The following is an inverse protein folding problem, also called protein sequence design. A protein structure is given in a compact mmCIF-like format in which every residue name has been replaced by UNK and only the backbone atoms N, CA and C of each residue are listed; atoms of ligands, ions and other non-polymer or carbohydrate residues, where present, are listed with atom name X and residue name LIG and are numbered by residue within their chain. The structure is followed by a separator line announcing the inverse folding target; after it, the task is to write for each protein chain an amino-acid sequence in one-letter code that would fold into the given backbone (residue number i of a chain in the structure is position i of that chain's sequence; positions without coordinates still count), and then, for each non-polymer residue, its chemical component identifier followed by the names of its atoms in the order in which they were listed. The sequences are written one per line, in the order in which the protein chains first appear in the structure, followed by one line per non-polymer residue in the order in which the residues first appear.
data_IF_990316131942
#
_entry.id   IF_990316131942
#
_cell.length_a   1.000
_cell.length_b   1.000
_cell.length_c   1.000
_cell.angle_alpha   90.00
_cell.angle_beta   90.00
_cell.angle_gamma   90.00
#
_symmetry.space_group_name_H-M   'P 1'
#
loop_
_entity.id
_entity.type
_entity.pdbx_description
1 polymer ?
#
# COMPACT_ATOMS: atom_id res chain seq x y z
N UNK A 1 -72.99 -28.80 2.54
CA UNK A 1 -71.86 -29.36 3.03
C UNK A 1 -70.49 -28.78 2.17
N UNK A 2 -69.69 -27.99 3.34
CA UNK A 2 -68.85 -26.68 3.01
C UNK A 2 -67.63 -27.45 2.70
N UNK A 3 -66.83 -27.93 2.05
CA UNK A 3 -65.33 -28.45 1.66
C UNK A 3 -64.68 -26.90 2.02
N UNK A 4 -63.46 -26.89 3.71
CA UNK A 4 -62.50 -26.33 3.41
C UNK A 4 -61.15 -26.87 3.04
N UNK A 5 -60.55 -26.49 2.17
CA UNK A 5 -59.16 -26.59 1.02
C UNK A 5 -57.97 -25.96 2.47
N UNK A 6 -57.65 -27.00 3.02
CA UNK A 6 -56.30 -26.58 3.37
C UNK A 6 -55.12 -26.57 2.74
N UNK A 7 -54.23 -25.33 1.94
CA UNK A 7 -52.95 -25.13 1.44
C UNK A 7 -52.20 -25.50 2.47
N UNK A 8 -51.46 -26.51 2.89
CA UNK A 8 -49.65 -26.46 2.74
C UNK A 8 -48.83 -26.11 2.16
N UNK A 9 -48.52 -24.61 3.09
CA UNK A 9 -46.80 -24.27 2.18
C UNK A 9 -45.63 -24.44 3.07
N UNK A 10 -45.18 -25.45 2.48
CA UNK A 10 -43.41 -25.41 2.92
C UNK A 10 -42.60 -24.57 2.88
N UNK A 11 -42.61 -24.07 3.94
CA UNK A 11 -41.58 -22.82 4.32
C UNK A 11 -40.35 -23.58 4.60
N UNK A 12 -39.78 -24.14 3.96
CA UNK A 12 -37.94 -24.21 4.02
C UNK A 12 -37.31 -23.30 4.43
N UNK A 13 -37.13 -23.14 6.07
CA UNK A 13 -36.09 -22.59 6.27
C UNK A 13 -34.73 -23.06 6.55
N UNK A 14 -34.07 -22.24 5.56
CA UNK A 14 -32.69 -22.72 5.24
C UNK A 14 -32.23 -22.64 7.05
N UNK A 15 -31.19 -23.18 7.08
CA UNK A 15 -30.59 -22.91 8.63
C UNK A 15 -28.83 -22.74 8.14
N UNK A 16 -29.04 -21.62 7.87
CA UNK A 16 -27.24 -21.24 7.73
C UNK A 16 -26.74 -21.56 9.38
N UNK A 17 -26.13 -22.18 9.50
CA UNK A 17 -24.90 -22.42 10.31
C UNK A 17 -24.11 -21.56 10.85
N UNK A 18 -24.17 -20.64 11.64
CA UNK A 18 -23.05 -19.68 12.21
C UNK A 18 -21.78 -20.53 12.65
N UNK A 19 -20.90 -20.64 11.91
CA UNK A 19 -19.46 -21.17 12.42
C UNK A 19 -18.52 -19.77 12.81
N UNK A 20 -18.37 -20.17 13.87
CA UNK A 20 -17.05 -19.20 14.42
C UNK A 20 -16.39 -18.59 13.38
N UNK A 21 -16.69 -17.35 13.44
CA UNK A 21 -15.05 -16.56 12.97
C UNK A 21 -14.07 -16.52 13.11
N UNK A 22 -12.88 -17.08 12.89
CA UNK A 22 -11.28 -16.59 13.29
C UNK A 22 -10.95 -15.67 12.56
N UNK A 23 -10.58 -14.47 13.28
CA UNK A 23 -9.75 -13.26 12.67
C UNK A 23 -8.77 -13.67 12.51
N UNK A 24 -9.26 -13.92 10.75
CA UNK A 24 -8.06 -13.64 9.86
C UNK A 24 -7.74 -12.19 9.36
N UNK A 25 -6.59 -12.30 8.72
CA UNK A 25 -6.35 -10.91 8.57
C UNK A 25 -7.35 -10.07 7.45
N UNK A 26 -7.65 -9.04 8.30
CA UNK A 26 -8.49 -7.82 7.05
C UNK A 26 -7.81 -8.02 5.88
N UNK A 27 -8.50 -8.39 4.67
CA UNK A 27 -8.27 -8.43 3.36
C UNK A 27 -8.30 -6.99 2.92
N UNK A 28 -7.03 -6.68 2.20
CA UNK A 28 -6.65 -5.26 2.00
C UNK A 28 -7.39 -5.36 0.60
N UNK A 29 -8.45 -5.60 0.23
CA UNK A 29 -9.29 -5.71 -1.15
C UNK A 29 -10.60 -5.51 -1.02
N UNK A 30 -10.59 -4.18 -1.69
CA UNK A 30 -11.73 -3.62 -2.27
C UNK A 30 -12.28 -3.89 -3.99
N UNK A 31 -13.79 -5.23 -3.30
CA UNK A 31 -14.35 -5.85 -4.84
C UNK A 31 -15.02 -4.59 -5.47
N UNK A 32 -15.04 -3.11 -5.11
CA UNK A 32 -16.12 -2.40 -5.62
C UNK A 32 -15.68 -2.17 -7.10
N UNK A 33 -15.75 -2.92 -8.36
CA UNK A 33 -15.56 -2.76 -9.63
C UNK A 33 -16.36 -3.60 -10.51
N UNK A 34 -16.18 -3.31 -11.29
CA UNK A 34 -17.04 -3.97 -12.81
C UNK A 34 -16.12 -5.17 -13.21
N UNK A 35 -16.63 -6.31 -13.07
CA UNK A 35 -16.01 -7.67 -13.65
C UNK A 35 -16.91 -8.45 -15.44
N UNK A 36 -15.61 -8.56 -16.00
CA UNK A 36 -16.30 -9.79 -16.92
C UNK A 36 -16.10 -11.28 -16.33
N UNK A 37 -17.44 -11.63 -15.73
CA UNK A 37 -17.90 -12.94 -15.42
C UNK A 37 -17.73 -13.96 -16.45
N UNK A 38 -17.29 -14.72 -16.90
CA UNK A 38 -17.45 -16.19 -17.26
C UNK A 38 -17.52 -17.51 -16.57
N UNK A 39 -18.81 -18.05 -17.14
CA UNK A 39 -18.88 -19.59 -16.61
C UNK A 39 -18.63 -20.14 -18.06
N UNK A 40 -17.98 -21.43 -17.41
CA UNK A 40 -18.14 -22.29 -18.34
C UNK A 40 -18.31 -23.55 -18.42
N UNK A 41 -19.41 -24.17 -18.82
CA UNK A 41 -20.26 -25.41 -18.31
C UNK A 41 -19.30 -26.88 -18.42
N UNK A 42 -19.11 -27.79 -17.20
CA UNK A 42 -18.64 -28.84 -16.87
C UNK A 42 -19.43 -29.85 -17.22
N UNK A 43 -21.06 -29.83 -16.67
CA UNK A 43 -22.01 -30.55 -17.08
C UNK A 43 -23.45 -30.10 -16.70
N UNK A 44 -24.50 -30.93 -17.72
CA UNK A 44 -25.41 -30.52 -17.94
C UNK A 44 -26.11 -29.31 -18.71
N UNK A 45 -24.92 -29.04 -19.62
CA UNK A 45 -25.07 -27.98 -20.41
C UNK A 45 -23.81 -27.89 -21.37
N UNK A 46 -23.80 -26.95 -22.38
CA UNK A 46 -22.51 -26.79 -22.97
C UNK A 46 -22.00 -25.39 -23.40
N UNK A 47 -21.16 -24.67 -23.94
CA UNK A 47 -20.18 -23.82 -23.97
C UNK A 47 -20.02 -22.71 -22.63
N UNK A 48 -19.17 -21.54 -23.15
CA UNK A 48 -18.68 -20.40 -21.77
C UNK A 48 -20.26 -18.94 -21.89
N UNK A 49 -20.43 -19.00 -20.89
CA UNK A 49 -21.55 -17.66 -20.65
C UNK A 49 -20.75 -16.35 -20.47
N UNK A 50 -20.88 -15.58 -21.19
CA UNK A 50 -20.03 -14.38 -20.41
C UNK A 50 -21.22 -13.50 -19.85
N UNK A 51 -20.77 -12.95 -18.83
CA UNK A 51 -21.38 -11.89 -18.01
C UNK A 51 -21.03 -10.76 -17.37
N UNK A 52 -21.93 -9.88 -17.04
CA UNK A 52 -21.09 -8.66 -16.67
C UNK A 52 -21.75 -8.66 -15.12
N UNK A 53 -20.55 -8.20 -14.25
CA UNK A 53 -20.59 -7.89 -12.24
C UNK A 53 -20.35 -6.89 -12.03
N UNK A 54 -21.49 -6.46 -11.70
CA UNK A 54 -20.68 -4.69 -10.93
C UNK A 54 -21.28 -5.08 -9.49
N UNK A 55 -19.93 -5.35 -8.88
CA UNK A 55 -20.58 -4.98 -6.93
C UNK A 55 -20.47 -3.55 -7.01
N UNK A 56 -21.10 -3.46 -5.72
CA UNK A 56 -21.64 -1.95 -5.75
C UNK A 56 -21.36 -1.75 -4.51
N UNK A 57 -21.54 -2.28 -3.43
CA UNK A 57 -21.05 -2.59 -2.00
C UNK A 57 -19.77 -3.14 -1.63
N UNK A 58 -18.54 -2.51 -1.59
CA UNK A 58 -17.64 -3.27 -1.46
C UNK A 58 -17.72 -3.75 -0.16
N UNK A 59 -16.78 -4.87 0.40
CA UNK A 59 -16.65 -5.72 1.32
C UNK A 59 -16.25 -4.78 2.53
N UNK A 60 -17.84 -5.17 3.24
CA UNK A 60 -17.68 -4.74 4.77
C UNK A 60 -15.98 -5.07 5.44
N UNK A 61 -15.02 -4.66 5.65
CA UNK A 61 -13.61 -5.12 6.03
C UNK A 61 -13.72 -6.37 7.39
N UNK A 62 -14.92 -5.81 7.67
CA UNK A 62 -14.98 -6.14 8.97
C UNK A 62 -16.24 -7.90 8.96
N UNK A 63 -17.10 -7.87 7.47
CA UNK A 63 -17.78 -8.86 7.57
C UNK A 63 -17.58 -9.82 6.42
N UNK A 64 -16.55 -9.18 5.38
CA UNK A 64 -16.66 -9.69 3.97
C UNK A 64 -17.52 -9.91 3.36
N UNK A 65 -18.81 -9.05 3.67
CA UNK A 65 -20.19 -9.34 2.57
C UNK A 65 -20.16 -8.07 1.48
N UNK A 66 -20.81 -8.77 0.12
CA UNK A 66 -20.60 -7.95 -1.14
C UNK A 66 -22.13 -8.03 -1.63
N UNK A 67 -22.25 -7.27 -1.90
CA UNK A 67 -23.49 -7.30 -3.11
C UNK A 67 -23.45 -6.19 -4.60
N UNK A 68 -23.89 -6.76 -5.85
CA UNK A 68 -23.79 -6.17 -7.04
C UNK A 68 -24.88 -6.75 -7.93
N UNK A 69 -24.18 -6.49 -8.87
CA UNK A 69 -25.71 -6.83 -10.74
C UNK A 69 -24.83 -6.83 -11.69
N UNK A 70 -25.33 -7.37 -11.97
CA UNK A 70 -25.03 -7.95 -13.66
C UNK A 70 -26.85 -8.19 -14.66
N UNK A 71 -25.76 -8.97 -15.87
CA UNK A 71 -26.44 -9.11 -16.81
C UNK A 71 -26.12 -10.03 -18.01
N UNK A 72 -26.43 -11.06 -18.88
CA UNK A 72 -25.90 -11.66 -19.55
C UNK A 72 -25.84 -11.16 -21.15
N UNK A 73 -24.00 -10.84 -21.23
CA UNK A 73 -23.83 -10.25 -22.34
C UNK A 73 -24.39 -10.23 -23.48
N UNK A 74 -24.67 -11.65 -24.52
CA UNK A 74 -25.36 -11.59 -25.66
C UNK A 74 -27.15 -11.70 -25.22
N UNK A 75 -27.07 -11.39 -24.37
CA UNK A 75 -28.83 -11.00 -23.74
C UNK A 75 -29.25 -9.96 -22.71
N UNK A 76 -28.50 -8.80 -22.94
CA UNK A 76 -28.74 -8.01 -21.63
C UNK A 76 -29.77 -7.56 -21.07
N UNK A 77 -31.28 -7.67 -21.81
CA UNK A 77 -32.37 -8.50 -20.78
C UNK A 77 -32.91 -9.31 -19.76
N UNK A 78 -31.77 -10.15 -19.89
CA UNK A 78 -31.70 -11.38 -18.66
C UNK A 78 -30.67 -10.60 -17.29
N UNK A 79 -30.99 -10.09 -16.65
CA UNK A 79 -30.57 -9.54 -15.19
C UNK A 79 -30.41 -10.15 -13.91
N UNK A 80 -29.59 -10.03 -13.15
CA UNK A 80 -29.36 -10.35 -11.68
C UNK A 80 -28.97 -9.46 -10.92
N UNK A 81 -29.59 -10.23 -9.22
CA UNK A 81 -28.57 -9.65 -8.31
C UNK A 81 -26.99 -10.51 -8.00
N UNK A 82 -26.24 -10.25 -7.23
CA UNK A 82 -25.33 -11.03 -6.87
C UNK A 82 -25.03 -10.55 -5.30
N UNK A 83 -24.97 -11.44 -4.02
CA UNK A 83 -24.62 -11.58 -2.93
C UNK A 83 -23.49 -12.28 -2.52
N UNK A 84 -22.66 -11.94 -1.39
CA UNK A 84 -21.20 -13.11 -1.64
C UNK A 84 -20.91 -12.44 -0.04
N UNK A 85 -19.76 -13.42 -0.01
CA UNK A 85 -18.79 -13.22 0.90
C UNK A 85 -17.42 -13.61 0.98
N UNK A 86 -16.39 -12.32 1.11
CA UNK A 86 -14.92 -12.94 1.25
C UNK A 86 -14.38 -13.03 2.91
N UNK A 87 -13.62 -14.02 2.58
CA UNK A 87 -12.69 -14.97 3.72
C UNK A 87 -11.48 -15.09 3.78
N UNK A 88 -10.54 -13.86 3.78
CA UNK A 88 -9.34 -14.21 3.60
C UNK A 88 -9.39 -13.82 1.61
N UNK A 89 -8.88 -14.81 1.14
CA UNK A 89 -8.63 -15.19 0.07
C UNK A 89 -9.71 -15.89 -1.09
N UNK A 90 -10.69 -16.38 0.08
CA UNK A 90 -12.18 -17.08 -0.83
C UNK A 90 -12.95 -16.41 -0.97
N UNK A 91 -13.39 -16.74 -1.48
CA UNK A 91 -14.89 -16.13 -2.27
C UNK A 91 -15.85 -16.84 -2.38
N UNK A 92 -17.01 -16.54 -1.85
CA UNK A 92 -18.44 -17.33 -2.09
C UNK A 92 -19.81 -16.28 -2.63
N UNK A 93 -20.54 -17.18 -3.51
CA UNK A 93 -21.55 -15.45 -3.92
C UNK A 93 -22.60 -16.91 -4.35
N UNK A 94 -23.46 -15.80 -4.45
CA UNK A 94 -24.74 -16.16 -5.08
C UNK A 94 -25.52 -15.33 -6.34
N UNK A 95 -25.95 -15.67 -7.86
CA UNK A 95 -26.32 -15.23 -8.23
C UNK A 95 -27.84 -15.31 -8.03
N UNK A 96 -28.66 -14.29 -8.55
CA UNK A 96 -30.54 -14.71 -8.40
C UNK A 96 -30.70 -13.63 -10.24
N UNK A 97 -30.71 -15.06 -10.95
CA UNK A 97 -31.03 -14.40 -11.68
C UNK A 97 -32.83 -13.78 -11.90
N UNK A 98 -33.13 -12.40 -12.28
CA UNK A 98 -34.44 -11.83 -12.28
C UNK A 98 -35.25 -12.96 -13.27
N UNK A 99 -36.55 -12.35 -12.69
CA UNK A 99 -37.74 -12.97 -13.55
C UNK A 99 -37.64 -14.91 -13.82
N UNK A 100 -36.27 -15.36 -13.49
CA UNK A 100 -36.35 -16.50 -12.95
C UNK A 100 -36.47 -17.31 -11.62
N UNK A 101 -36.64 -18.46 -11.98
CA UNK A 101 -36.52 -19.16 -10.51
C UNK A 101 -34.97 -20.09 -10.71
N UNK A 102 -33.58 -19.41 -11.11
CA UNK A 102 -32.48 -20.22 -11.67
C UNK A 102 -31.78 -19.18 -10.85
N UNK A 103 -30.96 -20.02 -10.04
CA UNK A 103 -29.78 -19.15 -9.16
C UNK A 103 -28.54 -20.11 -9.41
N UNK A 104 -27.40 -19.47 -9.23
CA UNK A 104 -26.03 -19.67 -9.15
C UNK A 104 -24.89 -19.63 -7.98
N UNK A 105 -24.92 -20.91 -7.39
CA UNK A 105 -23.92 -20.75 -6.28
C UNK A 105 -22.40 -21.37 -6.53
N UNK A 106 -21.70 -20.17 -6.58
CA UNK A 106 -20.08 -20.17 -6.40
C UNK A 106 -19.69 -20.07 -5.31
N UNK A 107 -18.63 -20.70 -5.86
CA UNK A 107 -17.21 -20.48 -4.45
C UNK A 107 -15.81 -20.08 -5.35
N UNK A 108 -14.87 -20.03 -4.87
CA UNK A 108 -13.56 -19.54 -5.69
C UNK A 108 -12.55 -19.07 -4.54
N UNK A 109 -11.24 -18.39 -5.20
CA UNK A 109 -10.04 -17.54 -5.05
C UNK A 109 -9.95 -16.33 -5.99
N UNK A 110 -9.99 -15.24 -4.87
CA UNK A 110 -9.27 -14.08 -5.32
C UNK A 110 -7.60 -14.41 -5.40
N UNK A 111 -6.85 -14.42 -6.46
CA UNK A 111 -5.88 -14.21 -6.77
C UNK A 111 -4.81 -12.91 -6.92
N UNK A 112 -5.52 -12.09 -7.27
CA UNK A 112 -5.16 -10.48 -6.98
C UNK A 112 -6.26 -9.66 -7.15
N UNK A 113 -6.31 -7.95 -7.19
CA UNK A 113 -7.21 -7.15 -7.32
C UNK A 113 -8.42 -7.78 -8.56
N UNK A 114 -7.79 -7.88 -9.58
CA UNK A 114 -8.30 -7.96 -10.81
C UNK A 114 -8.93 -9.46 -11.21
N UNK A 115 -8.42 -10.91 -10.64
CA UNK A 115 -8.55 -11.89 -10.99
C UNK A 115 -8.84 -12.98 -9.75
N UNK A 116 -10.39 -13.24 -10.28
CA UNK A 116 -10.65 -14.31 -9.71
C UNK A 116 -11.49 -15.54 -10.02
N UNK A 117 -11.43 -16.77 -9.62
CA UNK A 117 -11.63 -17.81 -10.38
C UNK A 117 -12.30 -18.96 -9.51
N UNK A 118 -12.94 -19.98 -9.59
CA UNK A 118 -13.57 -20.98 -9.38
C UNK A 118 -14.55 -21.94 -9.90
N UNK A 119 -15.43 -22.45 -8.84
CA UNK A 119 -16.20 -23.75 -9.49
C UNK A 119 -17.97 -22.97 -8.81
N UNK A 120 -18.65 -22.87 -9.77
CA UNK A 120 -20.09 -23.28 -9.63
C UNK A 120 -21.09 -23.90 -9.46
N UNK A 121 -22.16 -24.00 -9.39
CA UNK A 121 -23.48 -25.16 -9.42
C UNK A 121 -24.95 -24.48 -9.56
N UNK A 122 -25.12 -25.08 -10.12
CA UNK A 122 -26.92 -24.71 -9.91
C UNK A 122 -27.96 -26.34 -10.11
N UNK A 123 -28.74 -26.71 -9.55
CA UNK A 123 -29.58 -27.74 -9.52
C UNK A 123 -29.80 -28.63 -10.42
N UNK A 124 -28.87 -28.24 -11.79
CA UNK A 124 -28.97 -29.32 -12.72
C UNK A 124 -27.66 -29.32 -13.65
N UNK A 125 -26.53 -28.54 -13.27
CA UNK A 125 -25.90 -27.73 -13.98
C UNK A 125 -24.19 -27.50 -13.34
N UNK A 126 -23.32 -27.38 -13.94
CA UNK A 126 -22.07 -27.58 -12.79
C UNK A 126 -20.86 -26.18 -13.70
N UNK A 127 -20.08 -25.67 -13.39
CA UNK A 127 -19.96 -25.20 -14.10
C UNK A 127 -18.53 -24.82 -13.40
N UNK A 128 -17.35 -24.27 -14.15
CA UNK A 128 -15.87 -23.63 -13.89
C UNK A 128 -16.39 -22.13 -14.03
N UNK A 129 -15.83 -21.20 -13.94
CA UNK A 129 -15.83 -19.72 -13.60
C UNK A 129 -14.70 -18.49 -13.22
N UNK A 130 -14.51 -17.86 -14.15
CA UNK A 130 -13.81 -16.49 -13.95
C UNK A 130 -13.66 -15.52 -14.23
N UNK A 131 -13.58 -14.52 -13.68
CA UNK A 131 -14.18 -12.89 -12.93
C UNK A 131 -12.81 -12.06 -13.14
N UNK A 132 -12.60 -11.38 -14.44
CA UNK A 132 -11.61 -10.63 -14.50
C UNK A 132 -11.93 -8.93 -14.40
N UNK A 133 -11.70 -8.49 -13.64
CA UNK A 133 -11.95 -7.18 -13.21
C UNK A 133 -11.34 -6.07 -14.44
N UNK A 134 -12.63 -5.70 -14.74
CA UNK A 134 -12.33 -4.06 -15.83
C UNK A 134 -11.87 -2.89 -15.14
N UNK A 135 -10.88 -2.97 -14.57
CA UNK A 135 -10.21 -2.30 -14.11
C UNK A 135 -10.29 -0.59 -14.60
N UNK A 136 -11.06 -0.14 -13.51
CA UNK A 136 -10.94 1.09 -13.64
C UNK A 136 -10.56 1.84 -12.05
N UNK A 137 -8.93 1.90 -12.03
CA UNK A 137 -8.58 2.07 -11.21
C UNK A 137 -8.72 4.02 -11.26
N UNK A 138 -9.54 3.77 -9.92
CA UNK A 138 -9.93 5.07 -8.86
C UNK A 138 -8.77 5.84 -8.65
N UNK A 139 -8.55 7.17 -9.13
CA UNK A 139 -7.67 8.23 -8.68
C UNK A 139 -8.61 9.25 -7.86
N UNK A 140 -9.12 8.90 -6.71
CA UNK A 140 -9.79 9.87 -5.93
C UNK A 140 -9.11 11.30 -6.43
N UNK A 141 -8.05 11.60 -5.94
CA UNK A 141 -7.60 13.29 -6.08
C UNK A 141 -6.97 13.99 -7.01
N UNK A 142 -7.00 12.58 -8.60
CA UNK A 142 -6.75 12.97 -9.64
C UNK A 142 -5.00 13.49 -9.32
N UNK A 143 -4.06 12.92 -8.22
CA UNK A 143 -2.89 13.25 -9.12
C UNK A 143 -1.94 12.37 -9.71
N UNK A 144 -2.67 11.22 -10.27
CA UNK A 144 -1.96 10.83 -11.42
C UNK A 144 -1.63 8.87 -10.89
N UNK A 145 -1.67 8.86 -9.43
CA UNK A 145 -1.56 7.46 -8.90
C UNK A 145 -2.65 7.38 -8.52
N UNK A 146 -3.10 5.66 -8.55
CA UNK A 146 -4.64 5.36 -8.71
C UNK A 146 -4.65 4.90 -6.46
N UNK A 147 -5.78 5.55 -6.37
CA UNK A 147 -5.96 4.65 -4.53
C UNK A 147 -5.15 3.32 -4.08
N UNK A 148 -5.39 1.87 -5.04
CA UNK A 148 -4.87 1.08 -4.41
C UNK A 148 -2.78 1.28 -4.41
N UNK A 149 -2.39 2.15 -5.43
CA UNK A 149 -1.04 2.30 -5.02
C UNK A 149 -0.58 3.79 -4.30
N UNK A 150 -1.79 4.82 -3.92
CA UNK A 150 -1.45 6.08 -3.36
C UNK A 150 -1.43 5.82 -1.75
N UNK A 151 -0.40 6.16 -1.34
CA UNK A 151 0.09 6.07 -0.16
C UNK A 151 -0.49 7.85 0.64
N UNK A 152 -0.77 8.61 0.31
CA UNK A 152 -0.74 10.06 0.40
C UNK A 152 -2.06 10.30 -0.29
N UNK A 153 -3.33 10.22 -0.24
CA UNK A 153 -4.58 10.97 -0.14
C UNK A 153 -4.59 12.05 -0.10
N UNK A 154 -5.39 13.05 -1.12
CA UNK A 154 -5.76 14.32 -1.66
C UNK A 154 -4.10 15.29 -1.78
N UNK A 155 -3.98 14.10 -2.76
CA UNK A 155 -2.23 15.14 -3.08
C UNK A 155 -2.40 16.01 -4.29
N UNK A 156 -1.92 17.48 -3.75
CA UNK A 156 -2.12 18.54 -4.23
C UNK A 156 -0.53 18.98 -5.03
N UNK A 157 -0.66 19.63 -5.62
CA UNK A 157 0.81 20.08 -6.69
C UNK A 157 1.80 21.18 -4.88
N UNK A 158 3.02 20.96 -5.12
CA UNK A 158 3.44 21.75 -3.94
C UNK A 158 3.15 23.28 -4.40
N UNK A 159 3.19 24.12 -3.29
CA UNK A 159 2.78 25.87 -3.69
C UNK A 159 3.76 26.35 -4.38
N UNK A 160 3.48 26.72 -5.47
CA UNK A 160 4.13 27.47 -6.20
C UNK A 160 5.89 27.86 -6.51
N UNK A 161 6.32 27.13 -6.92
CA UNK A 161 8.36 27.82 -7.01
C UNK A 161 8.67 29.00 -6.26
N UNK A 162 9.26 28.98 -5.42
CA UNK A 162 10.22 30.40 -4.96
C UNK A 162 11.51 30.34 -4.64
N UNK A 163 12.11 31.29 -5.51
CA UNK A 163 13.38 31.35 -5.65
C UNK A 163 14.26 31.75 -4.70
N UNK A 164 13.96 31.82 -3.25
CA UNK A 164 14.52 31.79 -2.37
C UNK A 164 14.94 30.63 -1.44
N UNK A 165 14.27 29.59 -1.72
CA UNK A 165 14.12 28.18 -1.24
C UNK A 165 15.50 27.18 -1.24
N UNK A 166 16.80 27.94 -2.12
CA UNK A 166 17.84 27.55 -2.40
C UNK A 166 18.04 26.60 -3.07
N UNK A 167 19.51 25.92 -3.10
CA UNK A 167 19.66 24.87 -4.25
C UNK A 167 19.23 23.36 -3.70
N UNK A 168 19.14 22.50 -4.88
CA UNK A 168 19.03 21.30 -4.81
C UNK A 168 17.95 21.20 -3.80
N UNK A 169 16.32 21.99 -3.93
CA UNK A 169 15.23 21.15 -3.33
C UNK A 169 13.95 20.43 -4.30
N UNK A 170 13.52 19.15 -4.14
CA UNK A 170 12.29 19.07 -4.66
C UNK A 170 11.11 19.32 -4.16
N UNK A 171 10.56 19.06 -5.21
CA UNK A 171 9.06 19.28 -5.00
C UNK A 171 8.60 18.96 -6.39
N UNK A 172 6.92 18.46 -6.31
CA UNK A 172 5.83 18.18 -7.09
C UNK A 172 5.17 19.33 -7.46
N UNK A 173 4.82 19.70 -9.16
CA UNK A 173 4.78 20.58 -9.73
C UNK A 173 3.80 19.90 -10.52
N UNK A 174 2.32 20.84 -11.12
CA UNK A 174 1.66 20.78 -12.26
C UNK A 174 2.17 21.15 -13.71
N UNK A 175 1.77 20.47 -14.60
CA UNK A 175 2.66 20.60 -15.82
C UNK A 175 2.21 21.11 -16.63
N UNK A 176 1.07 22.14 -15.86
CA UNK A 176 0.17 23.19 -17.11
C UNK A 176 -0.87 22.72 -17.15
N UNK A 177 -1.73 21.78 -16.87
CA UNK A 177 -2.57 20.63 -17.31
C UNK A 177 -2.74 19.29 -17.79
N UNK A 178 -1.51 18.45 -17.69
CA UNK A 178 -1.21 17.23 -18.01
C UNK A 178 -1.85 16.69 -17.17
N UNK A 179 -2.26 15.63 -17.20
CA UNK A 179 -2.52 14.73 -16.00
C UNK A 179 -1.98 13.78 -14.84
N UNK A 180 -0.20 14.40 -15.47
CA UNK A 180 1.28 13.18 -15.22
C UNK A 180 1.64 15.07 -14.18
N UNK A 181 1.77 14.45 -13.07
CA UNK A 181 1.87 15.30 -12.07
C UNK A 181 3.82 14.79 -11.59
N UNK A 182 4.78 16.07 -11.95
CA UNK A 182 6.39 15.67 -11.97
C UNK A 182 6.99 16.36 -10.87
N UNK A 183 8.08 15.23 -10.41
CA UNK A 183 8.65 15.88 -9.77
C UNK A 183 10.14 16.90 -9.92
N UNK A 184 10.12 17.87 -9.65
CA UNK A 184 11.28 19.11 -10.23
C UNK A 184 12.18 19.48 -9.18
N UNK A 185 13.05 19.31 -9.69
CA UNK A 185 14.56 20.26 -9.01
C UNK A 185 14.74 21.54 -8.60
N UNK A 186 14.76 22.61 -8.03
CA UNK A 186 15.58 23.43 -7.82
C UNK A 186 16.93 23.71 -8.45
N UNK A 187 17.18 24.50 -10.07
CA UNK A 187 18.47 24.58 -10.31
C UNK A 187 19.38 25.83 -9.56
N UNK A 188 20.01 24.92 -9.14
CA UNK A 188 21.38 26.04 -8.27
C UNK A 188 21.26 27.66 -8.71
N UNK A 189 21.00 28.00 -9.77
CA UNK A 189 21.23 29.11 -10.52
C UNK A 189 20.21 30.28 -10.29
N UNK A 190 21.19 31.43 -10.10
CA UNK A 190 20.11 32.72 -9.14
C UNK A 190 19.88 33.19 -10.38
N UNK A 191 18.62 33.15 -10.84
CA UNK A 191 17.77 33.92 -12.20
C UNK A 191 17.14 32.52 -12.93
N UNK A 192 17.03 31.11 -12.73
CA UNK A 192 16.88 30.57 -13.61
C UNK A 192 15.32 30.22 -13.12
N UNK A 193 14.24 30.47 -13.75
CA UNK A 193 13.00 30.46 -13.09
C UNK A 193 12.50 29.64 -13.36
N UNK A 194 12.54 28.35 -14.03
CA UNK A 194 12.59 27.11 -14.50
C UNK A 194 13.17 25.72 -13.51
N UNK A 195 12.21 25.16 -12.75
CA UNK A 195 12.71 23.86 -12.49
C UNK A 195 13.04 23.04 -13.35
N UNK A 196 13.99 22.36 -12.72
CA UNK A 196 14.65 21.02 -13.74
C UNK A 196 13.97 19.80 -13.66
N UNK A 197 13.11 19.65 -14.64
CA UNK A 197 12.36 18.00 -14.40
C UNK A 197 13.47 17.45 -14.29
N UNK A 198 13.20 16.05 -12.80
CA UNK A 198 14.03 15.24 -12.40
C UNK A 198 13.89 13.73 -13.23
N UNK A 199 12.55 13.56 -14.25
CA UNK A 199 12.59 12.53 -14.46
C UNK A 199 11.73 11.33 -13.23
N UNK A 200 11.78 11.69 -12.48
CA UNK A 200 10.87 11.20 -11.95
C UNK A 200 9.33 11.70 -11.51
N UNK A 201 8.36 11.14 -11.62
CA UNK A 201 6.84 11.22 -11.43
C UNK A 201 6.30 11.08 -9.61
N UNK A 202 4.96 11.55 -9.88
CA UNK A 202 4.03 11.35 -8.25
C UNK A 202 4.15 9.65 -8.22
N UNK A 203 4.16 9.00 -9.23
CA UNK A 203 3.75 7.49 -8.94
C UNK A 203 5.54 6.97 -8.51
N UNK A 204 6.11 7.38 -8.66
CA UNK A 204 7.46 6.70 -7.91
C UNK A 204 7.65 7.21 -6.36
N UNK A 205 6.70 7.97 -6.13
CA UNK A 205 6.60 8.38 -4.68
C UNK A 205 5.26 7.78 -4.15
N UNK A 206 4.43 7.16 -4.73
CA UNK A 206 3.32 6.50 -4.36
C UNK A 206 2.26 7.79 -4.23
N UNK A 207 1.80 8.60 -5.14
CA UNK A 207 1.01 9.43 -4.94
C UNK A 207 1.74 10.82 -3.75
N UNK A 208 2.38 10.56 -2.80
CA UNK A 208 2.90 11.23 -1.72
C UNK A 208 3.89 12.56 -2.69
N UNK A 209 3.55 14.05 -2.32
CA UNK A 209 4.27 15.26 -2.60
C UNK A 209 5.33 15.59 -1.66
N UNK A 210 6.26 16.38 -1.61
CA UNK A 210 7.33 16.35 -0.47
C UNK A 210 6.62 16.54 0.68
N UNK A 211 5.85 17.70 1.15
CA UNK A 211 4.98 17.59 2.61
C UNK A 211 4.54 16.37 3.04
N UNK A 212 4.26 15.61 2.12
CA UNK A 212 3.15 14.36 3.04
C UNK A 212 3.97 13.50 3.45
N UNK A 213 5.33 13.55 2.08
CA UNK A 213 6.46 12.56 2.79
C UNK A 213 7.21 13.07 4.20
N UNK A 214 7.06 13.72 4.03
CA UNK A 214 7.76 14.57 5.60
C UNK A 214 7.09 14.23 6.42
N UNK A 215 5.57 14.74 6.86
CA UNK A 215 4.72 14.21 7.07
C UNK A 215 4.95 13.21 8.01
N UNK A 216 4.24 12.02 6.93
CA UNK A 216 4.51 10.41 7.20
C UNK A 216 5.92 10.24 8.08
N UNK A 217 7.25 10.65 7.54
CA UNK A 217 8.35 10.58 8.30
C UNK A 217 8.27 11.11 9.50
N UNK A 218 7.72 11.95 10.12
CA UNK A 218 7.53 12.73 11.35
C UNK A 218 6.75 11.85 12.20
N UNK A 219 5.36 11.27 11.67
CA UNK A 219 4.26 10.88 12.56
C UNK A 219 5.16 8.87 12.50
N UNK A 220 5.66 8.52 11.30
CA UNK A 220 6.77 7.24 11.62
C UNK A 220 7.86 7.39 13.00
N UNK A 221 8.78 8.55 12.83
CA UNK A 221 10.00 8.13 13.17
C UNK A 221 9.61 9.46 14.83
N UNK A 222 9.08 10.00 15.01
CA UNK A 222 8.70 10.93 15.73
C UNK A 222 10.04 12.30 15.86
N UNK A 223 10.44 12.65 14.86
CA UNK A 223 11.43 13.19 14.56
C UNK A 223 11.12 14.72 13.42
N UNK A 224 10.95 15.75 14.19
CA UNK A 224 11.28 17.16 13.77
C UNK A 224 11.72 17.50 12.40
N UNK A 225 11.14 17.23 11.11
CA UNK A 225 11.82 18.13 9.49
C UNK A 225 11.77 19.51 9.67
N UNK A 226 11.69 20.48 10.29
CA UNK A 226 11.79 21.87 10.39
C UNK A 226 12.47 22.27 9.33
N UNK A 227 13.43 21.65 8.86
CA UNK A 227 14.19 22.43 7.86
C UNK A 227 13.89 21.94 6.43
N UNK A 228 13.05 20.55 6.46
CA UNK A 228 12.95 20.41 4.55
C UNK A 228 11.33 21.00 4.80
N UNK A 229 10.58 21.35 5.22
CA UNK A 229 9.26 21.63 5.46
C UNK A 229 9.59 22.94 4.93
N UNK A 230 10.26 23.99 5.26
CA UNK A 230 10.64 25.54 4.79
C UNK A 230 10.95 25.54 3.54
N UNK A 231 12.11 24.56 2.91
CA UNK A 231 13.02 24.55 1.89
C UNK A 231 12.49 23.43 0.79
N UNK A 232 11.66 22.80 1.13
CA UNK A 232 11.20 21.68 0.14
C UNK A 232 11.95 20.69 0.67
N UNK A 233 11.63 19.27 0.19
CA UNK A 233 12.41 17.85 0.24
C UNK A 233 13.96 17.85 -0.21
N UNK A 234 14.92 17.22 0.20
CA UNK A 234 15.75 17.02 -0.33
C UNK A 234 15.80 15.80 -0.84
N UNK A 235 16.91 15.21 -2.26
CA UNK A 235 16.58 14.24 -3.06
C UNK A 235 16.78 13.27 -2.25
N UNK A 236 17.74 13.14 -1.09
CA UNK A 236 18.18 11.55 -0.32
C UNK A 236 17.01 11.47 0.37
N UNK A 237 15.89 12.17 0.49
CA UNK A 237 14.99 11.92 1.66
C UNK A 237 13.82 11.18 0.51
N UNK A 238 13.49 12.34 -1.02
CA UNK A 238 12.86 11.22 -1.83
C UNK A 238 13.17 9.76 -1.76
N UNK A 239 14.90 9.54 -2.65
CA UNK A 239 15.19 8.46 -2.83
C UNK A 239 15.46 7.13 -1.55
N UNK A 240 15.11 7.78 -0.36
CA UNK A 240 14.80 6.93 0.95
C UNK A 240 13.84 6.26 0.82
N UNK A 241 12.78 7.53 0.53
CA UNK A 241 11.30 6.86 0.79
C UNK A 241 10.73 6.12 -0.27
N UNK A 242 11.60 6.49 -2.01
CA UNK A 242 11.25 5.27 -2.92
C UNK A 242 11.80 3.77 -2.83
N UNK A 243 12.90 4.07 -2.18
CA UNK A 243 13.95 2.70 -1.43
C UNK A 243 13.03 2.33 -0.76
N UNK A 244 11.81 2.52 0.76
CA UNK A 244 11.27 2.39 1.71
C UNK A 244 11.76 2.26 3.11
N UNK A 245 12.77 3.29 3.00
CA UNK A 245 14.46 3.66 4.12
C UNK A 245 13.84 4.83 4.71
N UNK A 246 13.42 4.38 5.96
CA UNK A 246 13.06 5.75 7.32
C UNK A 246 14.05 6.21 7.90
N UNK A 247 14.49 7.71 7.50
CA UNK A 247 15.25 8.03 8.57
C UNK A 247 15.40 8.41 10.05
N UNK A 248 15.89 7.91 10.72
CA UNK A 248 15.78 7.65 12.54
C UNK A 248 16.10 8.34 12.72
N UNK A 249 17.65 9.33 12.60
CA UNK A 249 18.11 10.25 13.33
C UNK A 249 19.64 10.90 12.79
N UNK A 250 20.36 11.67 12.93
CA UNK A 250 21.67 11.61 12.85
C UNK A 250 22.40 11.35 14.47
N UNK A 251 23.06 10.01 14.11
CA UNK A 251 24.21 10.09 15.70
C UNK A 251 25.35 10.59 16.32
N UNK A 252 25.94 11.61 16.67
CA UNK A 252 27.58 11.75 16.80
C UNK A 252 28.16 10.04 17.20
N UNK A 253 29.43 9.80 16.40
CA UNK A 253 30.04 9.08 17.00
C UNK A 253 31.40 9.20 17.54
N UNK A 254 32.14 9.59 18.53
CA UNK A 254 32.83 9.28 18.67
C UNK A 254 34.36 8.84 18.17
N UNK A 255 35.11 9.94 17.83
CA UNK A 255 36.27 9.52 17.38
C UNK A 255 37.63 8.18 17.87
N UNK A 256 37.45 8.46 18.95
CA UNK A 256 37.77 7.14 20.19
C UNK A 256 37.14 6.12 20.40
N UNK A 257 36.33 5.93 19.27
CA UNK A 257 35.46 4.28 19.48
C UNK A 257 34.56 4.31 20.29
N UNK A 258 33.77 5.19 20.65
CA UNK A 258 32.57 5.24 21.68
C UNK A 258 31.21 4.06 20.99
N UNK A 259 30.01 3.78 21.42
CA UNK A 259 29.16 3.36 21.10
C UNK A 259 27.94 4.05 20.84
N UNK A 260 28.11 5.10 19.56
CA UNK A 260 26.12 5.03 19.13
C UNK A 260 25.69 4.62 19.76
N UNK A 261 24.35 5.55 20.67
CA UNK A 261 22.83 5.06 20.70
C UNK A 261 21.83 5.78 20.31
N UNK A 262 20.95 5.21 20.09
CA UNK A 262 20.02 5.74 19.55
C UNK A 262 18.67 5.17 20.95
N UNK A 263 17.23 6.04 21.19
CA UNK A 263 17.25 5.44 22.27
C UNK A 263 15.16 5.27 21.56
N UNK A 264 15.52 5.49 19.66
CA UNK A 264 14.52 5.79 19.31
C UNK A 264 13.46 4.43 18.66
N UNK A 265 12.18 4.42 19.90
CA UNK A 265 11.59 3.04 19.43
C UNK A 265 11.43 2.71 18.18
N UNK A 266 11.45 1.71 18.01
CA UNK A 266 11.29 1.61 15.96
C UNK A 266 10.37 0.60 16.27
N UNK A 267 9.49 0.97 14.97
CA UNK A 267 8.24 -0.19 14.28
C UNK A 267 8.50 -1.54 13.23
N UNK A 268 8.74 -2.97 14.28
CA UNK A 268 9.08 -3.39 12.97
C UNK A 268 8.70 -3.98 12.00
N UNK A 269 7.62 -2.98 11.25
CA UNK A 269 7.40 -3.26 9.65
C UNK A 269 8.05 -2.42 8.72
N UNK A 270 9.23 -1.54 9.62
CA UNK A 270 9.87 -0.62 8.81
C UNK A 270 11.11 -0.78 8.28
N UNK A 271 12.16 -0.53 7.59
CA UNK A 271 13.72 -0.50 7.32
C UNK A 271 13.89 1.01 7.78
N UNK A 272 14.91 0.89 8.52
CA UNK A 272 15.35 1.70 9.01
C UNK A 272 16.49 2.61 8.47
N UNK A 273 17.25 3.54 8.57
CA UNK A 273 18.56 4.44 7.88
C UNK A 273 19.09 5.28 9.03
N UNK A 274 20.52 4.77 10.31
CA UNK A 274 20.82 5.53 11.08
C UNK A 274 22.44 6.66 10.06
N UNK A 275 22.30 7.27 10.03
CA UNK A 275 23.30 7.98 9.96
C UNK A 275 24.25 8.21 11.33
N UNK A 276 25.59 8.72 10.94
CA UNK A 276 26.31 8.64 11.62
C UNK A 276 27.71 9.68 11.51
N UNK A 277 27.51 10.92 12.01
CA UNK A 277 28.28 11.80 11.96
C UNK A 277 29.82 11.68 13.04
N UNK A 278 30.87 11.79 12.31
CA UNK A 278 31.97 12.45 13.56
C UNK A 278 32.22 13.18 14.28
N UNK A 279 32.39 13.23 15.54
CA UNK A 279 33.04 13.95 16.35
C UNK A 279 34.01 14.26 15.93
N UNK A 280 34.71 15.50 16.58
CA UNK A 280 36.04 16.58 16.33
C UNK A 280 36.75 14.93 17.24
N UNK A 281 37.79 15.04 16.05
CA UNK A 281 38.75 13.79 17.25
C UNK A 281 40.45 15.16 17.00
N UNK A 282 40.91 15.23 18.59
CA UNK A 282 41.51 16.16 18.63
C UNK A 282 42.94 15.07 18.28
N UNK A 283 43.48 15.58 17.13
CA UNK A 283 44.57 14.63 16.03
C UNK A 283 45.99 15.06 16.74
N UNK A 284 46.07 15.41 18.08
CA UNK A 284 47.57 15.17 18.68
C UNK A 284 47.39 14.84 20.17
N UNK A 285 47.78 13.89 20.77
CA UNK A 285 48.02 13.71 22.23
C UNK A 285 48.33 14.69 23.16
N UNK A 286 48.60 15.86 22.43
CA UNK A 286 49.83 17.20 23.09
C UNK A 286 49.22 18.80 22.64
N UNK A 287 47.82 18.58 22.84
CA UNK A 287 47.58 20.51 23.02
C UNK A 287 47.69 21.35 21.78
N UNK A 288 47.74 20.70 20.57
CA UNK A 288 48.13 21.19 19.20
C UNK A 288 46.97 22.24 18.34
N UNK A 289 45.69 21.96 18.85
CA UNK A 289 44.40 22.69 18.68
C UNK A 289 44.12 22.84 16.84
N UNK A 290 44.61 21.18 16.52
CA UNK A 290 43.91 20.83 15.13
C UNK A 290 43.50 19.36 15.39
N UNK A 291 41.76 20.01 14.85
CA UNK A 291 40.80 19.09 14.69
C UNK A 291 40.83 18.65 13.72
N UNK A 292 40.71 17.00 13.55
CA UNK A 292 40.23 16.17 12.44
C UNK A 292 38.79 16.19 12.24
N UNK A 293 38.08 16.70 11.40
CA UNK A 293 36.70 15.88 11.01
C UNK A 293 36.93 14.52 10.52
N UNK A 294 36.32 13.66 11.40
CA UNK A 294 36.56 12.13 10.84
C UNK A 294 35.17 12.17 9.82
N UNK A 295 35.38 11.83 9.38
CA UNK A 295 35.10 11.44 7.75
C UNK A 295 34.62 9.93 7.70
N UNK A 296 33.06 9.90 8.46
CA UNK A 296 32.40 8.24 8.51
C UNK A 296 32.74 7.32 7.62
N UNK A 297 32.20 8.63 6.17
CA UNK A 297 32.31 7.31 4.74
C UNK A 297 33.30 6.87 4.50
N UNK A 298 34.61 6.79 5.02
CA UNK A 298 35.30 6.21 4.20
C UNK A 298 36.20 5.44 5.43
N UNK A 299 35.99 4.70 6.26
CA UNK A 299 36.31 4.02 7.29
C UNK A 299 35.80 2.41 6.98
N UNK A 300 36.51 1.08 7.98
CA UNK A 300 36.19 0.65 6.98
C UNK A 300 35.43 -0.66 8.42
N UNK A 301 34.39 -1.38 7.83
CA UNK A 301 32.99 -1.88 8.59
C UNK A 301 33.48 -3.24 9.38
N UNK A 302 32.98 -3.24 10.93
CA UNK A 302 33.15 -4.71 11.98
C UNK A 302 32.09 -4.95 12.42
N UNK A 303 31.60 -5.59 11.92
CA UNK A 303 29.65 -5.90 12.57
C UNK A 303 29.44 -6.93 13.54
N UNK A 304 29.08 -6.46 14.82
CA UNK A 304 28.59 -7.47 16.02
C UNK A 304 26.73 -8.00 15.97
N UNK A 305 26.30 -8.66 16.14
CA UNK A 305 24.83 -9.11 16.02
C UNK A 305 24.22 -8.48 16.93
N UNK A 306 22.83 -8.11 16.48
CA UNK A 306 21.95 -7.31 17.19
C UNK A 306 21.65 -8.44 18.38
N UNK A 307 21.50 -8.08 19.60
CA UNK A 307 21.28 -8.98 20.85
C UNK A 307 19.93 -8.13 21.12
N UNK A 308 19.12 -8.88 21.14
CA UNK A 308 17.09 -8.60 21.79
C UNK A 308 17.44 -8.03 23.33
N UNK A 309 16.54 -7.07 23.63
CA UNK A 309 16.42 -6.79 25.14
C UNK A 309 15.82 -7.82 25.70
N UNK A 310 15.32 -8.02 27.20
CA UNK A 310 14.18 -8.56 27.78
C UNK A 310 13.13 -7.65 27.35
N UNK A 311 13.00 -6.30 27.42
CA UNK A 311 11.64 -5.37 27.35
C UNK A 311 11.58 -5.23 26.11
N UNK A 312 11.67 -6.10 25.39
CA UNK A 312 10.95 -5.78 24.16
C UNK A 312 12.19 -4.33 23.05
N UNK A 313 12.68 -3.62 23.92
CA UNK A 313 13.57 -2.49 23.39
C UNK A 313 14.66 -3.22 22.08
N UNK A 314 15.04 -2.56 21.34
CA UNK A 314 15.92 -3.16 20.01
C UNK A 314 17.32 -2.38 20.86
N UNK A 315 17.73 -3.08 21.61
CA UNK A 315 18.76 -2.20 22.15
C UNK A 315 20.64 -2.24 20.97
N UNK A 316 20.54 -1.03 19.69
CA UNK A 316 21.69 -1.54 19.22
C UNK A 316 23.34 -0.64 19.46
N UNK A 317 23.99 -2.06 19.26
CA UNK A 317 25.67 -1.67 20.31
C UNK A 317 26.10 -1.98 19.46
N UNK A 318 26.51 -0.76 19.11
CA UNK A 318 27.89 -0.47 17.88
C UNK A 318 29.12 -0.24 18.48
N UNK A 319 30.21 -1.35 18.32
CA UNK A 319 31.72 -0.19 18.47
C UNK A 319 32.34 -0.95 16.94
N UNK A 320 32.91 0.64 17.21
CA UNK A 320 33.65 1.23 15.99
C UNK A 320 34.37 0.80 15.20
N UNK A 321 34.00 0.18 13.81
CA UNK A 321 34.54 1.20 13.14
C UNK A 321 33.72 1.28 11.84
N UNK A 322 33.37 2.63 11.24
CA UNK A 322 31.71 2.66 10.39
C UNK A 322 31.39 3.21 9.48
N UNK A 323 30.50 2.73 8.91
CA UNK A 323 30.05 3.55 7.60
C UNK A 323 28.45 3.10 8.10
N UNK A 324 27.34 3.32 7.29
CA UNK A 324 25.65 3.06 6.98
C UNK A 324 25.30 2.18 7.68
N UNK A 325 24.32 2.29 8.75
CA UNK A 325 23.89 0.77 9.37
C UNK A 325 22.46 0.51 8.96
N UNK A 326 22.11 -0.38 7.53
CA UNK A 326 20.71 -0.60 7.29
C UNK A 326 20.17 -1.73 8.36
N UNK A 327 19.18 -1.50 9.26
CA UNK A 327 18.58 -2.31 9.84
C UNK A 327 17.58 -2.97 9.33
N UNK A 328 17.95 -3.81 8.77
CA UNK A 328 16.47 -4.40 8.17
C UNK A 328 16.29 -5.36 9.05
N UNK A 329 14.80 -5.69 9.13
CA UNK A 329 13.84 -6.70 9.77
C UNK A 329 14.26 -7.86 9.04
N UNK A 330 14.74 -9.15 9.05
CA UNK A 330 14.67 -10.32 8.31
C UNK A 330 13.43 -10.84 9.26
N UNK A 331 12.02 -10.97 9.23
CA UNK A 331 11.44 -11.70 9.62
C UNK A 331 11.33 -12.73 8.88
N UNK A 332 11.82 -14.06 9.37
CA UNK A 332 11.87 -15.22 8.68
C UNK A 332 10.32 -15.42 8.87
N UNK A 333 8.91 -15.65 8.17
CA UNK A 333 7.92 -16.35 8.27
C UNK A 333 7.94 -17.04 8.81
N UNK A 334 7.06 -17.50 10.24
CA UNK A 334 7.20 -18.63 11.03
C UNK A 334 5.99 -19.69 10.05
#
# INVERSE_FOLDING_TARGET
MKKILYGFTVLSLAFLGFMPATAGATPDYILSDDYLLTFTCVTGCGGSYPHTMSITVATDPVTGIFSGTGHYNPVPAITWTVTGNVDGNNITFLIDYDASAYTVNATGTIADLANMSGTAYSPSQTFTWVATGILTYVDSDGDGVVNISDLCDGTAPDEPWDESWGTNRWQVGDDNGGDDTHWYKNSGKKGVTIPEDTGLTIGDTHGCNGHQILAELEATTGLPFDGHYKYGVSKSIVEDWIAGKYYLETVPVSALGDVATSNTILDSNYSYLLKAYGSLADACTSGCGYNIYFDPEYSTVCFSPLIPAPTGELILRHQSLVSFLEITNSVQPI
#
